data_IF_069240229727
#
_entry.id   IF_069240229727
#
_cell.length_a   1.000
_cell.length_b   1.000
_cell.length_c   1.000
_cell.angle_alpha   90.00
_cell.angle_beta   90.00
_cell.angle_gamma   90.00
#
_symmetry.space_group_name_H-M   'P 1'
#
loop_
_entity.id
_entity.type
_entity.pdbx_description
1 polymer ?
#
# COMPACT_ATOMS: atom_id res chain seq x y z
N UNK A 1 2.90 4.85 33.91
CA UNK A 1 2.67 6.23 34.13
C UNK A 1 1.82 6.98 33.78
N UNK A 2 1.37 8.19 34.52
CA UNK A 2 -0.14 8.76 34.17
C UNK A 2 0.27 9.37 32.18
N UNK A 3 1.51 9.51 31.89
CA UNK A 3 2.19 10.56 30.81
C UNK A 3 2.01 8.46 29.89
N UNK A 4 2.43 7.64 29.96
CA UNK A 4 2.24 6.38 28.87
C UNK A 4 0.87 5.92 28.85
N UNK A 5 -0.07 6.25 30.35
CA UNK A 5 -1.78 6.33 29.56
C UNK A 5 -1.77 6.88 28.79
N UNK A 6 -1.49 8.61 28.77
CA UNK A 6 -1.66 9.96 27.72
C UNK A 6 -1.36 9.09 26.56
N UNK A 7 -0.41 8.60 25.96
CA UNK A 7 0.27 8.44 25.32
C UNK A 7 -0.49 7.34 24.48
N UNK A 8 -0.48 6.36 25.57
CA UNK A 8 -1.29 4.85 24.51
C UNK A 8 -3.16 5.26 24.38
N UNK A 9 -4.04 6.26 24.96
CA UNK A 9 -5.30 7.05 24.81
C UNK A 9 -4.89 7.68 23.44
N UNK A 10 -3.91 8.59 23.14
CA UNK A 10 -3.60 9.22 21.76
C UNK A 10 -3.45 8.30 20.79
N UNK A 11 -2.87 7.00 21.21
CA UNK A 11 -3.00 6.23 19.85
C UNK A 11 -3.99 5.92 19.45
N UNK A 12 -4.39 5.14 20.17
CA UNK A 12 -5.74 4.49 20.04
C UNK A 12 -6.92 5.32 19.73
N UNK A 13 -7.05 6.36 20.02
CA UNK A 13 -7.64 7.66 19.48
C UNK A 13 -7.71 7.86 17.50
N UNK A 14 -6.05 7.94 17.58
CA UNK A 14 -5.56 8.28 15.93
C UNK A 14 -6.04 7.01 15.20
N UNK A 15 -5.40 5.34 15.84
CA UNK A 15 -6.23 4.61 15.31
C UNK A 15 -7.49 4.33 15.02
N UNK A 16 -8.66 4.56 15.91
CA UNK A 16 -10.08 4.67 15.63
C UNK A 16 -10.02 5.60 14.64
N UNK A 17 -9.67 6.90 14.67
CA UNK A 17 -10.10 7.96 13.48
C UNK A 17 -9.47 7.52 12.28
N UNK A 18 -8.35 6.40 12.07
CA UNK A 18 -7.79 6.17 10.82
C UNK A 18 -8.89 4.92 10.55
N UNK A 19 -9.95 4.25 11.22
CA UNK A 19 -10.51 3.45 10.24
C UNK A 19 -11.74 3.77 10.38
N UNK A 20 -12.32 4.80 10.94
CA UNK A 20 -13.26 5.96 10.54
C UNK A 20 -13.26 6.17 9.20
N UNK A 21 -12.17 7.05 9.01
CA UNK A 21 -12.09 7.29 7.41
C UNK A 21 -11.83 6.37 6.42
N UNK A 22 -11.14 5.59 7.04
CA UNK A 22 -11.04 4.19 6.03
C UNK A 22 -12.73 3.28 5.03
N UNK A 23 -13.18 3.13 6.57
CA UNK A 23 -14.90 2.62 6.84
C UNK A 23 -15.56 4.06 5.70
N UNK A 24 -15.22 5.06 5.86
CA UNK A 24 -16.08 6.10 5.10
C UNK A 24 -15.68 6.49 3.63
N UNK A 25 -14.44 6.04 3.29
CA UNK A 25 -13.90 5.99 2.34
C UNK A 25 -14.49 4.53 1.57
N UNK A 26 -14.59 3.46 2.26
CA UNK A 26 -15.32 2.67 1.14
C UNK A 26 -16.31 2.78 1.16
N UNK A 27 -17.03 3.35 1.99
CA UNK A 27 -18.78 3.35 2.21
C UNK A 27 -19.57 4.10 0.81
N UNK A 28 -18.46 5.31 0.81
CA UNK A 28 -18.78 6.48 -0.54
C UNK A 28 -18.33 5.62 -2.31
N UNK A 29 -17.07 4.56 -1.40
CA UNK A 29 -17.04 4.25 -3.28
C UNK A 29 -17.52 2.71 -3.30
N UNK A 30 -18.50 2.16 -2.18
CA UNK A 30 -19.45 1.51 -2.80
C UNK A 30 -20.74 2.07 -2.90
N UNK A 31 -20.88 3.33 -2.51
CA UNK A 31 -22.22 3.89 -3.30
C UNK A 31 -21.68 4.90 -4.56
N UNK A 32 -20.64 5.12 -5.58
CA UNK A 32 -20.77 5.64 -7.06
C UNK A 32 -20.62 6.48 -6.15
N UNK A 33 -20.68 6.87 -5.27
CA UNK A 33 -20.45 9.21 -5.43
C UNK A 33 -19.29 9.38 -5.32
N UNK A 34 -18.44 8.72 -5.45
CA UNK A 34 -16.79 9.59 -5.53
C UNK A 34 -16.68 9.57 -7.00
N UNK A 35 -16.15 10.92 -7.23
CA UNK A 35 -16.05 11.37 -8.50
C UNK A 35 -14.48 11.60 -8.26
N UNK A 36 -13.78 10.59 -9.36
CA UNK A 36 -12.47 10.55 -9.94
C UNK A 36 -11.99 11.92 -11.04
N UNK A 37 -10.64 12.81 -10.25
CA UNK A 37 -10.60 13.71 -10.99
C UNK A 37 -8.74 13.58 -11.42
N UNK A 38 -8.79 12.56 -12.58
CA UNK A 38 -8.41 12.23 -13.22
C UNK A 38 -7.00 13.33 -13.61
N UNK A 39 -6.33 13.30 -13.79
CA UNK A 39 -4.96 13.63 -14.13
C UNK A 39 -4.43 12.96 -14.87
N UNK A 40 -3.06 13.81 -16.18
CA UNK A 40 -1.76 12.74 -16.66
C UNK A 40 -0.67 13.30 -15.78
N UNK A 41 -0.05 12.02 -15.23
CA UNK A 41 1.45 12.48 -14.62
C UNK A 41 2.19 11.13 -14.52
N UNK A 42 3.64 11.77 -14.29
CA UNK A 42 4.67 10.35 -14.84
C UNK A 42 4.26 9.68 -13.21
N UNK A 43 4.13 8.23 -13.40
CA UNK A 43 4.12 7.63 -11.75
C UNK A 43 5.51 7.63 -10.42
N UNK A 44 6.31 7.71 -11.66
CA UNK A 44 7.91 7.87 -10.92
C UNK A 44 7.55 9.10 -9.99
N UNK A 45 7.10 10.51 -10.34
CA UNK A 45 6.88 11.45 -9.02
C UNK A 45 6.54 11.15 -8.25
N UNK A 46 5.25 10.32 -7.89
CA UNK A 46 4.51 10.09 -6.83
C UNK A 46 4.95 8.81 -6.27
N UNK A 47 5.93 8.24 -6.62
CA UNK A 47 7.15 6.90 -6.48
C UNK A 47 7.94 7.47 -5.26
N UNK A 48 8.83 8.68 -6.14
CA UNK A 48 9.82 9.28 -5.42
C UNK A 48 9.08 10.20 -4.27
N UNK A 49 8.02 10.42 -4.44
CA UNK A 49 7.62 11.28 -3.19
C UNK A 49 7.12 10.62 -1.90
N UNK A 50 6.62 9.55 -1.99
CA UNK A 50 6.63 8.20 -1.28
C UNK A 50 7.68 7.75 -0.26
N UNK A 51 8.87 7.35 -1.21
CA UNK A 51 10.00 6.74 -0.79
C UNK A 51 10.29 7.52 -0.21
N UNK A 52 11.30 9.37 -0.65
CA UNK A 52 11.43 10.08 0.51
C UNK A 52 10.54 10.13 1.48
N UNK A 53 9.52 10.44 1.49
CA UNK A 53 8.71 10.43 3.07
C UNK A 53 8.99 9.69 4.31
N UNK A 54 8.92 8.34 3.45
CA UNK A 54 8.77 6.75 4.05
C UNK A 54 10.57 6.56 4.87
N UNK A 55 11.55 7.48 3.90
CA UNK A 55 12.92 7.23 4.15
C UNK A 55 12.93 7.81 5.68
N UNK A 56 12.50 9.37 5.31
CA UNK A 56 12.45 10.29 6.52
C UNK A 56 11.65 9.36 8.31
N UNK A 57 10.91 8.97 7.84
CA UNK A 57 9.50 8.26 8.79
C UNK A 57 10.05 7.33 9.55
N UNK A 58 10.66 6.27 8.81
CA UNK A 58 11.10 4.60 8.97
C UNK A 58 12.76 4.53 8.89
N UNK A 59 14.02 4.97 9.23
CA UNK A 59 15.26 4.72 9.14
C UNK A 59 15.83 3.43 9.49
N UNK A 60 14.79 2.59 9.49
CA UNK A 60 15.09 1.27 10.04
C UNK A 60 14.66 0.32 8.88
N UNK A 61 14.23 0.55 7.79
CA UNK A 61 14.66 -0.33 6.39
C UNK A 61 15.30 0.07 5.43
N UNK A 62 16.14 -0.43 4.12
CA UNK A 62 16.41 0.00 3.16
C UNK A 62 15.47 0.11 2.39
N UNK A 63 15.52 1.09 1.73
CA UNK A 63 14.94 1.75 0.72
C UNK A 63 15.69 1.63 -0.83
N UNK A 64 15.38 0.98 -1.60
CA UNK A 64 15.82 0.85 -2.60
C UNK A 64 14.55 1.43 -4.21
N UNK A 65 14.97 2.25 -5.16
CA UNK A 65 14.09 2.45 -6.02
C UNK A 65 15.01 2.49 -7.48
N UNK A 66 13.96 1.48 -8.33
CA UNK A 66 14.39 1.24 -9.65
C UNK A 66 13.24 2.52 -10.91
N UNK A 67 13.14 3.45 -11.68
CA UNK A 67 12.27 4.16 -11.87
C UNK A 67 12.26 4.54 -12.89
N UNK A 68 11.94 3.64 -14.36
CA UNK A 68 11.79 3.92 -15.17
C UNK A 68 11.14 5.06 -15.61
N UNK A 69 11.69 6.31 -16.12
CA UNK A 69 10.55 7.71 -16.20
C UNK A 69 10.05 7.53 -17.80
N UNK A 70 9.55 8.18 -17.63
CA UNK A 70 8.30 8.89 -18.62
C UNK A 70 7.45 7.77 -18.63
N UNK A 71 6.64 7.16 -17.28
CA UNK A 71 5.55 6.20 -17.40
C UNK A 71 4.64 7.00 -16.46
N UNK A 72 4.09 7.54 -17.65
CA UNK A 72 2.81 8.73 -17.83
C UNK A 72 1.77 7.32 -17.33
N UNK A 73 0.57 7.77 -16.45
CA UNK A 73 -0.87 7.66 -16.20
C UNK A 73 -2.08 8.54 -16.05
N UNK A 74 -3.16 8.17 -16.42
CA UNK A 74 -3.88 9.09 -16.48
C UNK A 74 -4.98 8.59 -14.87
N UNK A 75 -4.93 8.88 -13.93
CA UNK A 75 -5.48 8.60 -12.56
C UNK A 75 -5.75 9.94 -11.63
N UNK A 76 -6.50 9.75 -10.95
CA UNK A 76 -6.36 10.30 -9.51
C UNK A 76 -5.35 10.43 -9.06
N UNK A 77 -4.36 11.52 -8.66
CA UNK A 77 -2.84 11.69 -8.13
C UNK A 77 -3.07 10.83 -6.57
N UNK A 78 -3.65 11.93 -6.01
CA UNK A 78 -4.59 11.77 -4.60
C UNK A 78 -4.65 10.53 -4.40
N UNK A 79 -5.65 9.70 -4.87
CA UNK A 79 -6.47 7.85 -4.65
C UNK A 79 -4.83 7.33 -5.02
N UNK A 80 -4.41 7.54 -6.21
CA UNK A 80 -3.36 6.73 -6.77
C UNK A 80 -2.25 6.71 -5.38
N UNK A 81 -1.52 8.16 -5.29
CA UNK A 81 -0.71 8.20 -4.33
C UNK A 81 -1.01 7.16 -2.68
N UNK A 82 -2.09 6.96 -2.26
CA UNK A 82 -2.99 7.05 -1.39
C UNK A 82 -2.65 5.31 -1.61
N UNK A 83 -2.80 4.62 -3.29
CA UNK A 83 -2.88 2.88 -3.06
C UNK A 83 -1.16 2.72 -3.19
N UNK A 84 -0.24 3.20 -3.46
CA UNK A 84 1.21 3.45 -3.14
C UNK A 84 1.52 3.29 -2.04
N UNK A 85 1.40 4.05 -1.20
CA UNK A 85 1.48 4.15 0.25
C UNK A 85 1.00 3.23 0.85
N UNK A 86 0.10 2.46 0.90
CA UNK A 86 -0.29 1.56 1.83
C UNK A 86 -0.12 0.25 1.40
N UNK A 87 0.90 0.04 0.56
CA UNK A 87 1.66 -1.10 -0.58
C UNK A 87 3.07 -0.81 -0.05
N UNK A 88 3.48 -0.13 0.76
CA UNK A 88 5.15 0.40 1.00
C UNK A 88 4.50 0.19 2.45
N UNK A 89 3.43 1.32 3.29
CA UNK A 89 3.36 0.54 4.37
C UNK A 89 2.99 -0.18 5.13
N UNK A 90 2.65 -1.42 4.36
CA UNK A 90 2.88 -2.92 4.57
C UNK A 90 3.78 -3.45 4.64
N UNK A 91 4.69 -2.88 3.37
CA UNK A 91 5.95 -3.46 3.68
C UNK A 91 6.78 -3.21 4.23
N UNK A 92 6.84 -1.97 5.00
CA UNK A 92 7.31 -1.61 6.09
C UNK A 92 6.77 -2.45 7.33
N UNK A 93 5.61 -2.24 7.51
CA UNK A 93 5.06 -3.65 8.76
C UNK A 93 5.21 -5.13 8.93
N UNK A 94 5.82 -5.78 7.45
CA UNK A 94 5.61 -7.04 7.26
C UNK A 94 7.09 -7.16 7.03
N UNK A 95 8.08 -6.36 7.22
CA UNK A 95 9.23 -6.86 6.86
C UNK A 95 10.36 -6.52 8.17
N UNK A 96 11.72 -7.11 8.36
CA UNK A 96 12.42 -6.94 9.83
C UNK A 96 13.43 -5.77 9.40
N UNK A 97 13.08 -5.24 10.63
CA UNK A 97 14.32 -4.02 10.60
C UNK A 97 15.61 -4.28 9.95
N UNK A 98 15.92 -3.35 9.33
CA UNK A 98 17.26 -4.09 8.57
C UNK A 98 17.12 -4.41 7.25
N UNK A 99 16.26 -5.15 6.71
CA UNK A 99 16.19 -6.10 5.64
C UNK A 99 15.20 -4.07 4.38
N UNK A 100 15.80 -5.14 3.49
CA UNK A 100 15.71 -4.40 1.93
C UNK A 100 13.67 -4.04 1.55
N UNK A 101 13.43 -2.86 1.07
CA UNK A 101 12.24 -2.87 0.49
C UNK A 101 12.18 -2.15 -0.87
N UNK A 102 12.57 -3.05 -1.73
CA UNK A 102 12.10 -1.67 -3.47
C UNK A 102 10.95 -1.57 -3.82
N UNK A 103 11.12 -0.32 -4.67
CA UNK A 103 9.83 0.07 -5.41
C UNK A 103 10.41 0.43 -6.74
N UNK A 104 10.01 -0.03 -7.44
CA UNK A 104 10.11 -0.11 -8.70
C UNK A 104 9.10 0.31 -9.65
N UNK A 105 9.31 1.12 -10.72
CA UNK A 105 8.65 1.59 -11.53
C UNK A 105 9.05 1.07 -13.64
N UNK A 106 8.32 0.54 -13.98
CA UNK A 106 8.12 -0.11 -15.34
C UNK A 106 7.39 0.14 -15.96
N UNK A 107 7.41 0.93 -17.15
CA UNK A 107 6.59 1.20 -18.36
C UNK A 107 6.93 -0.10 -19.35
N UNK A 108 5.51 -0.60 -19.95
CA UNK A 108 5.47 -1.29 -21.04
C UNK A 108 4.89 -0.60 -21.85
N UNK A 109 4.25 -1.53 -23.30
CA UNK A 109 3.45 -0.53 -24.59
C UNK A 109 2.31 -0.22 -23.94
N UNK A 110 1.53 -0.78 -23.22
CA UNK A 110 0.31 0.03 -23.07
C UNK A 110 0.06 -0.33 -21.30
N UNK A 111 1.11 -0.12 -20.54
CA UNK A 111 0.57 -0.81 -18.71
C UNK A 111 1.77 0.07 -18.58
N UNK A 112 1.90 0.77 -17.36
CA UNK A 112 2.63 0.92 -16.58
C UNK A 112 2.70 0.26 -15.23
N UNK A 113 3.54 -0.31 -14.78
CA UNK A 113 3.60 -1.65 -13.70
C UNK A 113 4.37 -0.34 -12.37
N UNK A 114 4.15 -0.67 -11.00
CA UNK A 114 4.43 -0.11 -9.82
C UNK A 114 4.17 -1.69 -9.06
N UNK A 115 5.84 -1.75 -8.52
CA UNK A 115 6.05 -3.15 -8.36
C UNK A 115 6.88 -2.51 -6.51
N UNK A 116 6.04 -3.07 -5.57
CA UNK A 116 6.51 -3.23 -4.08
C UNK A 116 7.16 -4.58 -3.74
N UNK A 117 7.93 -4.69 -3.58
CA UNK A 117 8.71 -6.05 -3.22
C UNK A 117 9.14 -5.76 -1.81
N UNK A 118 9.17 -6.82 -1.13
CA UNK A 118 9.90 -6.63 0.18
C UNK A 118 10.60 -8.20 0.77
N UNK A 119 11.58 -8.30 1.46
CA UNK A 119 12.03 -9.61 2.24
C UNK A 119 11.53 -9.58 3.76
N UNK A 120 10.10 -9.71 3.42
CA UNK A 120 9.39 -9.85 4.94
C UNK A 120 8.75 -11.00 5.05
N UNK A 121 7.87 -11.45 6.22
CA UNK A 121 7.77 -13.03 6.32
C UNK A 121 7.30 -13.72 5.54
N UNK A 122 6.30 -12.71 3.82
CA UNK A 122 5.70 -13.74 3.20
C UNK A 122 4.35 -13.96 3.36
N UNK A 123 3.44 -14.42 2.39
CA UNK A 123 1.68 -14.70 2.85
C UNK A 123 1.96 -16.24 2.25
N UNK A 124 1.09 -16.74 2.85
CA UNK A 124 0.92 -18.37 2.71
C UNK A 124 0.47 -18.25 1.26
N UNK A 125 0.21 -19.27 0.16
CA UNK A 125 -0.45 -19.70 -1.08
C UNK A 125 -1.94 -19.49 -0.49
N UNK A 126 -2.57 -20.30 0.47
CA UNK A 126 -3.75 -20.38 0.92
C UNK A 126 -4.31 -19.02 1.46
N UNK A 127 -3.39 -18.18 1.69
CA UNK A 127 -4.04 -16.77 2.08
C UNK A 127 -4.14 -15.48 0.85
N UNK A 128 -3.24 -15.98 -0.34
CA UNK A 128 -3.22 -15.23 -1.47
C UNK A 128 -4.14 -14.66 -2.03
N UNK A 129 -5.53 -15.54 -2.26
CA UNK A 129 -7.05 -15.00 -2.00
C UNK A 129 -7.72 -13.96 -1.54
N UNK A 130 -7.20 -14.05 -0.01
CA UNK A 130 -8.09 -13.23 0.14
C UNK A 130 -7.31 -11.75 1.18
N UNK A 131 -5.93 -11.47 0.82
CA UNK A 131 -5.55 -10.44 1.11
C UNK A 131 -6.35 -9.06 0.87
N UNK A 132 -7.16 -8.74 -0.19
CA UNK A 132 -7.90 -8.14 -0.63
C UNK A 132 -9.16 -7.54 0.23
N UNK A 133 -9.74 -8.61 0.48
CA UNK A 133 -10.62 -9.06 1.36
C UNK A 133 -10.77 -8.03 2.92
N UNK A 134 -12.30 -7.13 3.26
CA UNK A 134 -12.01 -6.09 4.06
C UNK A 134 -11.98 -7.04 5.12
N UNK A 135 -11.45 -6.47 6.29
CA UNK A 135 -10.87 -6.88 7.73
C UNK A 135 -10.10 -8.57 7.60
N UNK A 136 -9.96 -8.64 6.59
CA UNK A 136 -8.55 -9.56 6.08
C UNK A 136 -7.56 -9.70 7.08
N UNK A 137 -6.61 -10.66 7.71
CA UNK A 137 -5.97 -10.21 8.26
C UNK A 137 -5.11 -12.03 8.32
N UNK A 138 -3.63 -12.30 8.26
CA UNK A 138 -3.40 -13.60 8.09
C UNK A 138 -3.14 -14.12 9.89
N UNK A 139 -3.56 -15.06 10.12
CA UNK A 139 -2.90 -15.55 11.70
C UNK A 139 -1.81 -15.10 12.23
N UNK A 140 -0.47 -15.38 11.42
CA UNK A 140 0.33 -14.74 12.06
C UNK A 140 0.50 -13.58 12.26
N UNK A 141 -0.03 -12.29 11.40
CA UNK A 141 -0.30 -10.81 11.73
C UNK A 141 -0.78 -10.75 12.76
N UNK A 142 -1.65 -11.58 13.09
CA UNK A 142 -2.37 -11.65 14.68
C UNK A 142 -1.43 -11.84 15.92
N UNK A 143 -0.57 -12.47 15.82
CA UNK A 143 0.63 -13.09 16.85
C UNK A 143 1.30 -12.08 17.17
N UNK A 144 1.43 -11.27 15.75
CA UNK A 144 3.03 -9.80 15.96
C UNK A 144 1.78 -8.86 16.20
N UNK A 145 1.75 -8.64 17.49
CA UNK A 145 0.94 -6.93 17.70
C UNK A 145 0.88 -5.86 16.72
N UNK A 146 1.14 -6.02 15.70
CA UNK A 146 1.26 -5.04 14.68
C UNK A 146 -0.56 -4.96 14.61
N UNK A 147 -0.34 -3.11 14.57
CA UNK A 147 -1.97 -2.58 14.94
C UNK A 147 -2.09 -2.81 13.16
N UNK A 148 -3.16 -2.72 12.37
CA UNK A 148 -3.98 -2.61 11.31
C UNK A 148 -5.26 -3.10 11.62
N UNK A 149 -6.46 -2.30 10.19
CA UNK A 149 -7.54 -2.48 10.56
C UNK A 149 -8.13 -3.31 9.23
N UNK A 150 -7.44 -3.96 8.72
CA UNK A 150 -6.83 -5.42 7.72
C UNK A 150 -7.89 -4.42 6.37
N UNK A 151 -8.26 -3.01 6.29
CA UNK A 151 -8.62 -2.26 5.42
C UNK A 151 -7.59 -1.92 3.98
N UNK A 152 -6.71 -1.87 4.30
CA UNK A 152 -5.47 -1.02 3.70
C UNK A 152 -5.88 -1.54 1.99
N UNK A 153 -5.90 -2.78 1.99
CA UNK A 153 -4.99 -3.77 0.78
C UNK A 153 -6.47 -3.86 -0.52
N UNK A 154 -7.79 -3.58 0.63
CA UNK A 154 -9.17 -3.81 -0.19
C UNK A 154 -9.23 -2.12 -0.63
N UNK A 155 -8.60 -1.25 0.25
CA UNK A 155 -8.81 0.52 -0.47
C UNK A 155 -7.84 0.49 -1.38
N UNK A 156 -6.53 0.00 -1.51
CA UNK A 156 -6.24 0.32 -2.97
C UNK A 156 -6.28 -0.72 -3.97
N UNK A 157 -7.27 -1.41 -3.68
CA UNK A 157 -7.90 -2.43 -5.05
C UNK A 157 -8.69 -1.71 -5.63
N UNK A 158 -9.67 -1.19 -4.43
CA UNK A 158 -11.12 -0.43 -5.02
C UNK A 158 -9.98 0.95 -5.69
N UNK A 159 -9.24 1.50 -5.43
CA UNK A 159 -8.66 2.93 -6.03
C UNK A 159 -7.89 2.34 -7.47
N UNK A 160 -7.35 1.24 -7.55
CA UNK A 160 -6.57 0.67 -8.72
C UNK A 160 -8.00 0.05 -9.72
N UNK A 161 -8.29 -0.62 -9.52
CA UNK A 161 -9.95 -1.04 -10.08
C UNK A 161 -10.59 -0.30 -10.88
N UNK A 162 -10.86 1.05 -10.52
CA UNK A 162 -11.62 2.31 -10.48
C UNK A 162 -11.34 2.97 -11.31
N UNK A 163 -9.54 2.97 -11.76
CA UNK A 163 -9.00 3.52 -12.75
C UNK A 163 -8.47 2.64 -13.62
N UNK A 164 -9.22 1.42 -13.71
CA UNK A 164 -8.74 0.29 -14.97
C UNK A 164 -7.70 0.01 -14.96
N UNK A 165 -7.30 -0.17 -13.71
CA UNK A 165 -5.89 -1.14 -13.54
C UNK A 165 -5.96 -2.73 -12.84
N UNK A 166 -4.98 -3.08 -12.14
CA UNK A 166 -5.45 -4.38 -11.60
C UNK A 166 -3.98 -4.87 -10.97
N UNK A 167 -4.24 -5.69 -10.14
CA UNK A 167 -2.87 -6.15 -8.67
C UNK A 167 -2.66 -7.50 -9.46
N UNK A 168 -1.23 -7.84 -9.45
CA UNK A 168 -0.39 -9.18 -9.18
C UNK A 168 0.42 -9.33 -8.12
N UNK A 169 0.39 -10.28 -7.31
CA UNK A 169 0.98 -10.64 -6.40
C UNK A 169 1.90 -11.66 -6.28
N UNK A 170 2.68 -12.06 -5.99
CA UNK A 170 3.83 -12.84 -5.76
C UNK A 170 4.30 -13.19 -4.57
N UNK A 171 4.26 -13.88 -3.57
CA UNK A 171 4.63 -14.09 -2.48
C UNK A 171 4.88 -15.54 -1.66
N UNK A 172 6.05 -15.59 -0.75
CA UNK A 172 6.52 -17.30 -0.63
C UNK A 172 6.99 -16.81 1.07
N UNK A 173 6.33 -17.77 1.85
CA UNK A 173 6.52 -17.83 3.36
C UNK A 173 8.32 -17.63 3.46
N UNK A 174 8.48 -17.21 4.28
CA UNK A 174 9.81 -16.48 4.87
C UNK A 174 10.84 -16.10 3.88
N UNK A 175 10.37 -15.82 2.60
CA UNK A 175 11.40 -15.23 1.64
C UNK A 175 10.89 -13.67 1.72
N UNK A 176 9.26 -13.21 1.35
CA UNK A 176 9.03 -11.88 1.51
C UNK A 176 7.92 -11.55 0.08
N UNK A 177 7.86 -10.85 -0.01
CA UNK A 177 6.20 -10.19 -0.44
C UNK A 177 6.59 -9.66 -2.30
N UNK A 178 5.59 -9.72 -3.07
CA UNK A 178 5.80 -9.10 -4.71
C UNK A 178 4.22 -8.45 -4.58
N UNK A 179 4.02 -6.97 -4.40
CA UNK A 179 2.66 -7.11 -5.36
C UNK A 179 3.12 -5.53 -6.26
N UNK A 180 2.52 -6.01 -7.39
CA UNK A 180 1.91 -4.87 -8.74
C UNK A 180 1.05 -4.29 -9.13
N UNK A 181 1.12 -3.15 -8.59
CA UNK A 181 0.20 -2.41 -9.13
C UNK A 181 0.30 -1.89 -10.91
N UNK A 182 -0.66 -2.45 -11.82
CA UNK A 182 -0.48 -2.56 -13.01
C UNK A 182 -1.74 -1.41 -13.79
N UNK A 183 -1.24 -0.26 -14.44
CA UNK A 183 -2.06 0.95 -14.82
C UNK A 183 -2.39 0.87 -16.08
N UNK A 184 -3.18 0.95 -16.94
CA UNK A 184 -3.36 0.88 -18.19
C UNK A 184 -2.63 2.58 -18.33
N UNK A 185 -1.76 2.77 -19.69
CA UNK A 185 -1.31 3.88 -20.29
C UNK A 185 -2.71 4.20 -21.30
N UNK A 186 -2.53 5.31 -21.56
CA UNK A 186 -3.79 5.80 -22.79
C UNK A 186 -3.44 5.09 -24.13
#
# INVERSE_FOLDING_TARGET
TLQESIDAIKSETESMKDLVEQLLFLARGDNETMQLHKQDFDACDVVEEIVGEMEMIDPSHNFETDLNRDAYISADKQLFKQAVRILVDNSIKYTPQGEQIMVKVAKEENSVSIIVQDNGIGIAPEELANIFERFYRSDESRARKTGGSGLGLSIARWIVERHGGYFEVLSRLDIGTRIIIIMPTK
#
